data_IF_177296571615
#
_entry.id   IF_177296571615
#
_cell.length_a   1.000
_cell.length_b   1.000
_cell.length_c   1.000
_cell.angle_alpha   90.00
_cell.angle_beta   90.00
_cell.angle_gamma   90.00
#
_symmetry.space_group_name_H-M   'P 1'
#
loop_
_entity.id
_entity.type
_entity.pdbx_description
1 polymer ?
#
# COMPACT_ATOMS: atom_id res chain seq x y z
N UNK A 1 -3.01 30.81 -90.23
CA UNK A 1 -3.63 30.42 -89.42
C UNK A 1 -3.80 31.24 -88.11
N UNK A 2 -5.15 31.89 -88.21
CA UNK A 2 -5.76 31.93 -87.28
C UNK A 2 -4.68 33.00 -86.00
N UNK A 3 -5.01 34.17 -85.48
CA UNK A 3 -5.87 34.62 -84.67
C UNK A 3 -5.51 34.59 -82.89
N UNK A 4 -4.92 35.74 -82.47
CA UNK A 4 -5.61 37.24 -82.81
C UNK A 4 -6.40 37.36 -80.99
N UNK A 5 -6.07 38.17 -80.05
CA UNK A 5 -6.54 39.33 -78.71
C UNK A 5 -6.96 38.74 -77.66
N UNK A 6 -5.98 39.56 -77.19
CA UNK A 6 -6.69 40.04 -75.58
C UNK A 6 -8.47 40.25 -75.25
N UNK A 7 -8.81 39.86 -74.25
CA UNK A 7 -9.34 40.08 -73.43
C UNK A 7 -9.18 39.78 -71.69
N UNK A 8 -9.27 40.85 -70.64
CA UNK A 8 -9.97 41.83 -69.79
C UNK A 8 -11.21 40.77 -69.60
N UNK A 9 -10.77 40.34 -68.13
CA UNK A 9 -11.85 39.93 -67.46
C UNK A 9 -12.33 40.65 -66.25
N UNK A 10 -13.32 41.63 -66.68
CA UNK A 10 -14.51 42.10 -65.88
C UNK A 10 -15.53 40.64 -65.87
N UNK A 11 -15.47 40.10 -64.58
CA UNK A 11 -17.09 40.01 -64.06
C UNK A 11 -17.01 40.06 -63.07
N UNK A 12 -17.27 41.55 -62.70
CA UNK A 12 -17.21 42.44 -61.17
C UNK A 12 -18.99 41.93 -61.53
N UNK A 13 -19.29 41.40 -60.51
CA UNK A 13 -20.94 41.37 -60.41
C UNK A 13 -21.96 39.63 -59.61
N UNK A 14 -21.26 39.27 -59.20
CA UNK A 14 -22.01 38.23 -58.27
C UNK A 14 -21.17 37.93 -56.66
N UNK A 15 -20.88 38.71 -55.73
CA UNK A 15 -20.04 38.30 -54.65
C UNK A 15 -20.72 39.62 -53.56
N UNK A 16 -20.76 41.03 -53.72
CA UNK A 16 -21.11 42.29 -52.71
C UNK A 16 -22.68 42.56 -52.35
N UNK A 17 -22.75 41.11 -52.01
CA UNK A 17 -24.69 41.48 -51.52
C UNK A 17 -24.41 40.50 -50.23
N UNK A 18 -23.64 39.56 -50.19
CA UNK A 18 -23.72 38.54 -48.33
C UNK A 18 -23.00 39.25 -47.47
N UNK A 19 -21.89 40.06 -48.21
CA UNK A 19 -20.89 40.80 -46.68
C UNK A 19 -21.86 41.63 -46.20
N UNK A 20 -22.45 42.35 -46.93
CA UNK A 20 -23.79 43.17 -45.68
C UNK A 20 -24.75 42.87 -45.09
N UNK A 21 -25.18 41.86 -45.11
CA UNK A 21 -26.14 41.04 -43.74
C UNK A 21 -25.36 40.38 -42.61
N UNK A 22 -23.80 40.10 -42.38
CA UNK A 22 -23.07 39.89 -40.98
C UNK A 22 -22.38 41.10 -40.32
N UNK A 23 -23.02 42.56 -40.58
CA UNK A 23 -22.49 43.30 -39.93
C UNK A 23 -23.89 44.20 -39.04
N UNK A 24 -25.11 43.05 -39.10
CA UNK A 24 -26.39 43.80 -37.98
C UNK A 24 -26.81 42.51 -37.45
N UNK A 25 -25.62 41.57 -36.87
CA UNK A 25 -26.00 40.58 -35.80
C UNK A 25 -25.41 41.22 -34.76
N UNK A 26 -25.96 41.56 -33.64
CA UNK A 26 -25.62 42.21 -32.63
C UNK A 26 -24.09 40.78 -32.23
N UNK A 27 -23.06 41.32 -31.89
CA UNK A 27 -22.13 40.34 -30.96
C UNK A 27 -22.92 39.47 -30.04
N UNK A 28 -23.78 38.07 -30.22
CA UNK A 28 -24.13 37.41 -29.61
C UNK A 28 -23.02 36.89 -27.95
N UNK A 29 -23.11 38.28 -26.51
CA UNK A 29 -22.28 38.34 -25.86
C UNK A 29 -22.35 36.61 -25.54
N UNK A 30 -21.36 35.90 -25.43
CA UNK A 30 -20.93 34.91 -24.64
C UNK A 30 -21.45 35.32 -23.46
N UNK A 31 -22.92 35.40 -23.03
CA UNK A 31 -23.30 35.38 -21.91
C UNK A 31 -22.59 34.38 -21.23
N UNK A 32 -21.51 34.82 -20.10
CA UNK A 32 -20.56 33.91 -19.44
C UNK A 32 -22.07 33.64 -18.31
N UNK A 33 -22.33 32.04 -18.44
CA UNK A 33 -23.26 31.77 -18.11
C UNK A 33 -22.85 31.68 -16.93
N UNK A 34 -23.16 32.11 -15.46
CA UNK A 34 -22.89 31.68 -14.10
C UNK A 34 -23.35 30.83 -13.82
N UNK A 35 -22.66 29.45 -13.84
CA UNK A 35 -22.93 28.22 -13.60
C UNK A 35 -23.21 28.27 -12.36
N UNK A 36 -24.38 27.63 -11.62
CA UNK A 36 -24.76 28.18 -10.60
C UNK A 36 -23.77 27.30 -10.06
N UNK A 37 -23.02 27.64 -8.67
CA UNK A 37 -22.43 26.81 -7.95
C UNK A 37 -22.85 25.74 -7.91
N UNK A 38 -22.29 24.69 -7.92
CA UNK A 38 -22.85 23.51 -7.21
C UNK A 38 -22.82 23.22 -5.85
N UNK A 39 -23.62 22.49 -5.48
CA UNK A 39 -23.48 22.41 -3.77
C UNK A 39 -22.57 21.48 -3.32
N UNK A 40 -21.79 22.14 -2.88
CA UNK A 40 -20.09 21.05 -2.34
C UNK A 40 -20.48 19.99 -2.02
N UNK A 41 -21.13 19.45 -1.01
CA UNK A 41 -22.02 18.22 -0.53
C UNK A 41 -22.24 17.13 -1.90
N UNK A 42 -22.29 17.81 -3.39
CA UNK A 42 -22.62 16.61 -4.54
C UNK A 42 -21.87 16.70 -5.12
N UNK A 43 -20.49 17.37 -4.95
CA UNK A 43 -18.80 17.34 -5.60
C UNK A 43 -18.25 15.81 -5.51
N UNK A 44 -17.34 14.99 -5.89
CA UNK A 44 -16.75 14.34 -6.15
C UNK A 44 -15.15 14.37 -5.15
N UNK A 45 -14.88 15.98 -4.94
CA UNK A 45 -13.86 16.61 -4.51
C UNK A 45 -14.55 17.35 -3.22
N UNK A 46 -13.26 16.93 -2.10
CA UNK A 46 -13.34 18.03 -0.75
C UNK A 46 -13.51 19.34 -1.02
N UNK A 47 -13.96 20.24 -0.52
CA UNK A 47 -13.85 21.75 -0.23
C UNK A 47 -13.55 22.58 0.75
N UNK A 48 -12.65 23.05 0.67
CA UNK A 48 -11.77 23.88 2.23
C UNK A 48 -12.12 25.34 1.63
N UNK A 49 -13.25 25.82 2.64
CA UNK A 49 -12.55 27.62 2.45
C UNK A 49 -11.72 28.19 3.44
N UNK A 50 -11.05 28.83 2.77
CA UNK A 50 -9.45 29.67 2.85
C UNK A 50 -10.15 31.06 3.32
N UNK A 51 -9.50 31.91 4.34
CA UNK A 51 -9.96 33.24 4.25
C UNK A 51 -9.28 33.59 3.07
N UNK A 52 -9.84 35.03 2.66
CA UNK A 52 -9.18 35.97 1.59
C UNK A 52 -8.75 35.23 0.44
N UNK A 53 -8.63 33.88 0.12
CA UNK A 53 -8.78 33.29 -0.98
C UNK A 53 -9.82 32.73 -1.69
N UNK A 54 -10.77 32.28 -1.12
CA UNK A 54 -12.12 31.56 -1.23
C UNK A 54 -12.16 30.10 -1.13
N UNK A 55 -12.78 29.27 -1.91
CA UNK A 55 -12.78 27.89 -1.84
C UNK A 55 -11.99 26.96 -2.35
N UNK A 56 -11.21 26.42 -2.08
CA UNK A 56 -10.11 25.41 -2.48
C UNK A 56 -10.99 24.01 -2.95
N UNK A 57 -10.60 23.41 -4.17
CA UNK A 57 -11.28 22.02 -4.27
C UNK A 57 -10.63 21.03 -4.67
N UNK A 58 -10.45 19.84 -4.00
CA UNK A 58 -9.41 18.74 -4.06
C UNK A 58 -9.57 17.49 -2.81
N UNK A 59 -8.24 16.87 -2.49
CA UNK A 59 -8.57 15.88 -1.71
C UNK A 59 -7.79 16.25 -0.43
N UNK A 60 -8.48 15.89 0.59
CA UNK A 60 -8.43 16.31 2.19
C UNK A 60 -7.35 15.15 2.39
N UNK A 61 -6.18 14.93 2.42
CA UNK A 61 -5.23 14.02 2.56
C UNK A 61 -5.30 13.71 4.29
N UNK A 62 -5.07 14.68 5.03
CA UNK A 62 -5.00 15.06 6.71
C UNK A 62 -5.10 15.68 6.99
N UNK A 63 -5.92 15.80 8.77
CA UNK A 63 -6.49 16.76 8.99
C UNK A 63 -5.67 16.66 10.55
N UNK A 64 -5.04 17.93 11.27
CA UNK A 64 -4.58 17.81 12.09
C UNK A 64 -5.00 18.86 13.14
N UNK A 65 -4.97 19.38 14.37
CA UNK A 65 -5.57 20.30 15.10
C UNK A 65 -5.01 21.83 14.06
N UNK A 66 -3.77 21.66 13.73
CA UNK A 66 -3.30 22.58 13.74
C UNK A 66 -2.84 22.97 11.65
N UNK A 67 -3.16 22.04 11.14
CA UNK A 67 -3.63 21.92 9.55
C UNK A 67 -4.19 21.02 9.06
N UNK A 68 -4.44 22.01 7.63
CA UNK A 68 -5.06 20.71 6.88
C UNK A 68 -4.10 20.37 5.50
N UNK A 69 -3.68 19.05 5.30
CA UNK A 69 -2.78 18.62 3.87
C UNK A 69 -3.88 18.87 3.25
N UNK A 70 -3.87 19.02 1.41
CA UNK A 70 -4.75 18.45 0.47
C UNK A 70 -3.97 18.69 -0.90
N UNK A 71 -4.43 17.45 -1.76
CA UNK A 71 -3.98 17.33 -2.70
C UNK A 71 -5.08 18.24 -3.89
N UNK A 72 -4.32 19.39 -4.73
CA UNK A 72 -4.42 20.16 -5.74
C UNK A 72 -4.59 19.66 -7.09
N UNK A 73 -5.14 19.93 -8.02
CA UNK A 73 -4.44 19.63 -9.67
C UNK A 73 -4.02 21.39 -9.84
N UNK A 74 -2.66 21.21 -10.40
CA UNK A 74 -2.22 22.15 -10.48
C UNK A 74 -3.13 23.43 -11.75
N UNK A 75 -3.06 22.74 -12.52
CA UNK A 75 -3.87 23.63 -13.77
C UNK A 75 -5.36 24.65 -13.04
N UNK A 76 -6.04 23.79 -12.33
CA UNK A 76 -7.04 24.44 -11.37
C UNK A 76 -6.60 25.34 -10.75
N UNK A 77 -6.03 25.58 -9.70
CA UNK A 77 -5.29 25.84 -8.55
C UNK A 77 -4.87 27.18 -9.74
N UNK A 78 -3.92 27.25 -10.61
CA UNK A 78 -3.64 28.67 -11.29
C UNK A 78 -4.56 29.24 -12.07
N UNK A 79 -5.61 28.37 -12.68
CA UNK A 79 -6.87 28.95 -13.50
C UNK A 79 -7.69 29.75 -12.40
N UNK A 80 -8.20 29.18 -11.13
CA UNK A 80 -9.37 29.53 -10.34
C UNK A 80 -8.86 30.74 -9.39
N UNK A 81 -7.31 30.65 -8.84
CA UNK A 81 -6.73 31.40 -7.40
C UNK A 81 -5.33 31.85 -8.43
N UNK A 82 -5.08 31.97 -9.65
CA UNK A 82 -3.84 32.67 -9.85
C UNK A 82 -2.69 33.42 -9.01
N UNK A 83 -3.02 34.43 -7.96
CA UNK A 83 -1.72 34.83 -7.14
C UNK A 83 -1.95 33.62 -5.79
N UNK A 84 -2.44 32.99 -5.40
CA UNK A 84 -2.66 31.91 -4.61
C UNK A 84 -1.28 31.02 -4.88
N UNK A 85 -1.44 30.85 -6.09
CA UNK A 85 -0.56 29.53 -6.94
C UNK A 85 0.47 29.93 -6.90
N UNK A 86 0.96 31.43 -6.75
CA UNK A 86 2.14 31.76 -7.60
C UNK A 86 2.93 31.84 -6.15
N UNK A 87 1.88 32.33 -5.39
CA UNK A 87 2.76 32.24 -3.74
C UNK A 87 3.16 30.97 -3.71
N UNK A 88 2.40 30.15 -3.50
CA UNK A 88 2.62 28.53 -3.01
C UNK A 88 3.50 28.09 -3.99
N UNK A 89 3.48 28.14 -5.02
CA UNK A 89 3.94 27.51 -6.66
C UNK A 89 6.08 28.28 -6.00
N UNK A 90 5.89 29.24 -5.56
CA UNK A 90 7.53 29.68 -5.13
C UNK A 90 7.67 29.72 -3.80
N UNK A 91 6.98 28.71 -2.96
CA UNK A 91 7.50 27.99 -1.73
C UNK A 91 7.65 26.80 -2.12
N UNK A 92 6.91 25.73 -2.68
CA UNK A 92 6.55 24.58 -2.92
C UNK A 92 8.26 24.23 -3.20
N UNK A 93 8.82 24.76 -4.22
CA UNK A 93 9.96 24.43 -5.03
C UNK A 93 11.41 24.85 -3.73
N UNK A 94 10.97 25.41 -2.87
CA UNK A 94 11.80 25.77 -1.58
C UNK A 94 11.70 24.53 -0.86
N UNK A 95 10.55 23.99 -0.79
CA UNK A 95 10.32 22.97 0.34
C UNK A 95 10.72 21.41 -0.24
N UNK A 96 10.25 21.35 -1.90
CA UNK A 96 11.08 20.09 -2.61
C UNK A 96 12.21 20.25 -2.51
N UNK A 97 13.06 21.18 -2.77
CA UNK A 97 14.50 21.04 -2.98
C UNK A 97 15.04 20.81 -1.25
N UNK A 98 14.37 21.08 -0.46
CA UNK A 98 14.96 20.84 1.04
C UNK A 98 14.45 19.58 1.43
N UNK A 99 13.65 18.91 0.91
CA UNK A 99 13.15 17.88 1.53
C UNK A 99 13.50 16.66 0.28
N UNK A 100 14.14 17.21 -0.37
CA UNK A 100 14.96 16.54 -1.92
C UNK A 100 16.49 15.78 -0.48
N UNK A 101 16.81 17.26 -0.46
CA UNK A 101 18.17 17.59 0.41
C UNK A 101 17.98 16.44 1.44
N UNK A 102 17.08 16.08 2.16
CA UNK A 102 16.37 15.22 3.31
C UNK A 102 16.59 14.31 3.48
N UNK A 103 16.12 13.43 2.03
CA UNK A 103 15.90 12.08 1.67
C UNK A 103 16.98 12.02 1.13
N UNK A 104 17.67 12.69 0.59
CA UNK A 104 19.36 11.71 0.01
C UNK A 104 20.57 12.00 1.55
N UNK A 105 20.15 13.08 2.56
CA UNK A 105 20.92 12.80 4.13
C UNK A 105 20.18 11.20 4.19
N UNK A 106 18.60 11.07 4.19
CA UNK A 106 18.30 9.91 4.85
C UNK A 106 19.01 8.54 3.93
N UNK A 107 19.26 8.63 2.59
CA UNK A 107 20.16 7.64 1.93
C UNK A 107 21.19 7.41 2.34
N UNK A 108 21.75 8.56 2.05
CA UNK A 108 23.35 8.23 2.69
C UNK A 108 23.38 7.62 4.28
N UNK A 109 22.50 7.94 5.30
CA UNK A 109 22.75 7.44 6.63
C UNK A 109 22.40 5.94 6.44
N UNK A 110 21.25 5.02 6.06
CA UNK A 110 20.79 4.12 5.54
C UNK A 110 21.87 3.35 5.03
N UNK A 111 22.87 3.39 4.05
CA UNK A 111 23.80 3.27 3.64
C UNK A 111 25.04 3.23 4.24
N UNK A 112 25.56 4.22 5.37
CA UNK A 112 26.44 3.44 6.37
C UNK A 112 25.69 2.80 7.61
N UNK A 113 24.47 2.34 7.57
CA UNK A 113 24.26 1.00 8.29
C UNK A 113 24.45 -0.46 8.06
N UNK A 114 24.93 -1.06 6.90
CA UNK A 114 24.99 -1.91 6.64
C UNK A 114 27.08 -2.34 5.58
N UNK A 115 26.83 -3.09 6.23
CA UNK A 115 28.43 -3.96 5.45
C UNK A 115 28.44 -5.22 4.70
N UNK A 116 29.38 -5.60 4.34
CA UNK A 116 29.62 -7.11 3.28
C UNK A 116 28.30 -7.00 2.34
N UNK A 117 27.92 -8.09 1.91
CA UNK A 117 27.07 -8.84 0.95
C UNK A 117 25.59 -8.08 1.16
N UNK A 118 25.10 -8.08 2.29
CA UNK A 118 23.91 -7.00 2.42
C UNK A 118 24.02 -5.25 2.37
N UNK A 119 25.16 -5.36 2.42
CA UNK A 119 25.51 -3.45 1.75
C UNK A 119 25.43 -3.21 0.26
N UNK A 120 25.99 -3.99 -0.80
CA UNK A 120 26.04 -4.38 -1.72
C UNK A 120 24.26 -4.19 -2.86
N UNK A 121 23.21 -5.45 -1.89
CA UNK A 121 21.98 -5.25 -2.48
C UNK A 121 21.94 -4.23 -2.09
N UNK A 122 21.43 -3.08 -0.98
CA UNK A 122 21.09 -2.24 -0.73
C UNK A 122 21.13 -0.98 -1.44
N UNK A 123 22.81 -0.59 -1.38
CA UNK A 123 23.27 0.12 -2.60
C UNK A 123 22.87 0.21 -3.70
N UNK A 124 22.51 -1.39 -4.25
CA UNK A 124 22.17 -1.10 -6.00
C UNK A 124 20.74 -0.60 -5.85
N UNK A 125 19.59 -1.25 -5.35
CA UNK A 125 18.61 -0.42 -4.82
C UNK A 125 18.58 0.80 -4.73
N UNK A 126 19.14 1.53 -4.22
CA UNK A 126 19.44 3.04 -3.72
C UNK A 126 20.14 3.51 -4.71
N UNK A 127 20.60 2.95 -5.49
CA UNK A 127 21.33 4.00 -6.38
C UNK A 127 20.51 3.88 -7.78
N UNK A 128 19.74 2.66 -7.80
CA UNK A 128 18.35 2.73 -9.06
C UNK A 128 17.56 3.61 -8.34
N UNK A 129 16.95 3.62 -7.35
CA UNK A 129 16.25 4.56 -6.78
C UNK A 129 16.84 6.19 -7.24
N UNK A 130 17.63 6.39 -6.82
CA UNK A 130 18.21 7.49 -7.26
C UNK A 130 17.94 8.25 -8.56
N UNK A 131 18.06 7.43 -9.60
CA UNK A 131 18.05 7.17 -10.73
C UNK A 131 16.78 8.05 -11.08
N UNK A 132 16.10 6.86 -10.98
CA UNK A 132 14.66 6.64 -11.18
C UNK A 132 13.62 7.84 -11.06
N UNK A 133 14.43 8.51 -9.64
CA UNK A 133 13.14 9.30 -9.42
C UNK A 133 14.03 10.84 -9.44
N UNK A 134 15.00 11.18 -9.87
CA UNK A 134 15.74 11.76 -10.45
C UNK A 134 16.19 12.92 -9.49
N UNK A 135 16.88 12.03 -8.30
CA UNK A 135 16.96 12.68 -7.40
C UNK A 135 18.64 13.39 -7.33
N UNK A 136 19.44 13.04 -8.68
CA UNK A 136 20.53 13.38 -8.95
C UNK A 136 20.60 15.09 -10.07
N UNK A 137 19.08 15.39 -9.84
CA UNK A 137 18.84 16.47 -10.83
C UNK A 137 18.40 17.34 -9.26
N UNK A 138 17.90 19.03 -9.45
CA UNK A 138 17.03 20.13 -9.26
C UNK A 138 15.76 19.50 -8.86
N UNK A 139 15.20 19.24 -8.09
CA UNK A 139 13.57 19.18 -8.16
C UNK A 139 12.49 20.17 -8.94
N UNK A 140 12.21 19.16 -9.65
CA UNK A 140 11.17 20.08 -10.47
C UNK A 140 9.78 19.79 -10.32
N UNK A 141 9.22 20.81 -9.32
CA UNK A 141 7.89 20.46 -9.09
C UNK A 141 6.92 20.94 -9.98
N UNK A 142 7.10 21.57 -10.94
CA UNK A 142 6.76 21.83 -12.24
C UNK A 142 5.75 20.95 -13.34
N UNK A 143 6.58 20.06 -12.93
CA UNK A 143 6.41 18.67 -14.18
C UNK A 143 4.95 17.88 -13.55
N UNK A 144 4.76 18.00 -12.51
CA UNK A 144 3.89 17.19 -11.63
C UNK A 144 2.39 18.10 -11.59
N UNK A 145 1.28 16.87 -12.51
CA UNK A 145 0.04 17.29 -12.48
C UNK A 145 -0.64 18.17 -11.20
N UNK A 146 -0.39 17.38 -9.62
CA UNK A 146 -0.75 18.14 -8.31
C UNK A 146 0.11 18.91 -7.31
N UNK A 147 -0.58 19.10 -6.92
CA UNK A 147 0.31 20.04 -5.09
C UNK A 147 -0.51 19.87 -4.24
N UNK A 148 0.79 19.87 -3.23
CA UNK A 148 0.05 19.87 -1.69
C UNK A 148 0.15 20.95 -1.28
N UNK A 149 -1.25 21.36 -0.64
CA UNK A 149 -1.15 22.14 -0.32
C UNK A 149 -1.18 22.34 1.19
N UNK A 150 -0.20 22.57 2.48
CA UNK A 150 -0.59 22.68 4.02
C UNK A 150 -1.51 24.23 4.03
N UNK A 151 -2.76 24.31 4.56
CA UNK A 151 -3.16 24.61 5.29
C UNK A 151 -3.15 25.23 6.70
N UNK A 152 -3.06 26.66 6.72
CA UNK A 152 -3.20 26.30 8.68
C UNK A 152 -4.16 26.58 9.19
N UNK A 153 -5.04 25.96 10.14
CA UNK A 153 -5.88 25.76 11.28
C UNK A 153 -6.47 27.03 11.01
N UNK A 154 -5.74 28.13 11.15
CA UNK A 154 -6.79 29.59 11.85
C UNK A 154 -7.15 30.31 10.63
N UNK A 155 -6.28 29.85 9.36
CA UNK A 155 -6.84 30.40 8.09
C UNK A 155 -7.84 29.88 7.39
N UNK A 156 -8.88 28.77 7.93
CA UNK A 156 -9.28 27.96 7.51
C UNK A 156 -10.96 28.44 7.84
N UNK A 157 -11.92 28.55 7.01
CA UNK A 157 -13.19 28.15 7.50
C UNK A 157 -13.72 27.35 7.53
N UNK A 158 -15.23 26.59 6.82
CA UNK A 158 -15.90 25.76 6.57
C UNK A 158 -15.19 24.71 5.79
N UNK A 159 -15.19 23.57 6.15
CA UNK A 159 -14.89 22.30 5.72
C UNK A 159 -15.41 21.47 5.14
N UNK A 160 -16.13 20.77 3.73
CA UNK A 160 -16.63 19.80 3.33
C UNK A 160 -15.67 18.73 2.64
N UNK A 161 -16.13 17.62 3.75
CA UNK A 161 -15.38 16.19 3.17
C UNK A 161 -16.12 15.41 2.43
N UNK A 162 -15.78 14.89 1.52
CA UNK A 162 -16.48 13.33 0.89
C UNK A 162 -15.94 12.23 1.06
N UNK A 163 -16.98 11.11 0.85
CA UNK A 163 -16.42 10.05 1.14
C UNK A 163 -15.43 9.31 0.36
N UNK A 164 -15.11 8.35 0.71
CA UNK A 164 -13.95 7.63 -0.32
C UNK A 164 -14.20 6.82 -1.84
N UNK A 165 -15.56 6.48 -1.90
CA UNK A 165 -16.25 6.11 -3.21
C UNK A 165 -15.65 7.48 -4.16
N UNK A 166 -16.53 8.68 -3.25
CA UNK A 166 -16.24 10.22 -4.20
C UNK A 166 -14.60 10.32 -4.41
N UNK A 167 -14.10 10.51 -3.43
CA UNK A 167 -12.24 10.00 -3.58
C UNK A 167 -11.63 9.95 -5.17
N UNK A 168 -12.31 8.30 -4.66
CA UNK A 168 -11.92 7.66 -5.92
C UNK A 168 -12.10 8.43 -7.37
N UNK A 169 -13.70 8.25 -7.40
CA UNK A 169 -14.36 8.87 -8.24
C UNK A 169 -13.61 10.10 -9.07
N UNK A 170 -13.29 10.79 -8.21
CA UNK A 170 -12.32 11.87 -8.66
C UNK A 170 -11.11 11.80 -9.23
N UNK A 171 -10.28 11.24 -8.55
CA UNK A 171 -9.22 10.16 -8.81
C UNK A 171 -9.19 9.75 -10.14
N UNK A 172 -10.03 9.11 -10.45
CA UNK A 172 -10.42 8.37 -11.74
C UNK A 172 -10.75 9.96 -12.69
N UNK A 173 -11.06 10.15 -12.68
CA UNK A 173 -12.06 11.56 -13.17
C UNK A 173 -10.22 12.12 -13.96
N UNK A 174 -9.73 12.52 -12.68
CA UNK A 174 -8.13 13.54 -13.63
C UNK A 174 -7.43 12.19 -14.13
N UNK A 175 -6.96 10.77 -13.87
CA UNK A 175 -6.18 9.83 -14.34
C UNK A 175 -6.86 9.72 -16.06
N UNK A 176 -8.23 10.29 -15.78
CA UNK A 176 -8.45 10.42 -17.45
C UNK A 176 -8.58 11.41 -17.93
N UNK A 177 -7.62 12.54 -17.42
CA UNK A 177 -7.42 13.63 -17.96
C UNK A 177 -9.30 14.36 -17.93
N UNK A 178 -10.37 14.16 -17.68
CA UNK A 178 -11.19 14.58 -17.15
C UNK A 178 -11.22 16.30 -17.12
N UNK A 179 -11.87 17.16 -17.84
CA UNK A 179 -12.11 18.76 -17.26
C UNK A 179 -13.15 19.30 -16.51
N UNK A 180 -13.20 20.02 -15.57
CA UNK A 180 -13.37 20.40 -14.00
C UNK A 180 -14.13 19.33 -13.46
N UNK A 181 -13.26 18.45 -13.27
CA UNK A 181 -13.68 17.53 -12.05
C UNK A 181 -13.73 18.11 -10.84
N UNK A 182 -13.48 19.11 -10.39
CA UNK A 182 -13.09 19.43 -9.25
C UNK A 182 -14.56 21.11 -9.12
N UNK A 183 -15.40 20.51 -9.75
CA UNK A 183 -16.74 21.51 -10.26
C UNK A 183 -17.98 20.99 -10.93
N UNK A 184 -17.51 19.38 -10.89
CA UNK A 184 -18.69 18.91 -11.62
C UNK A 184 -19.21 17.97 -10.63
N UNK A 185 -20.48 17.61 -10.66
CA UNK A 185 -21.36 16.54 -9.61
C UNK A 185 -20.67 15.50 -9.46
N UNK A 186 -20.95 14.69 -8.62
CA UNK A 186 -20.41 13.09 -8.91
C UNK A 186 -21.09 12.53 -9.65
N UNK A 187 -22.45 12.54 -9.52
CA UNK A 187 -23.52 11.45 -10.45
C UNK A 187 -23.04 12.18 -11.71
N UNK A 188 -22.83 13.22 -12.23
CA UNK A 188 -22.50 14.40 -13.71
C UNK A 188 -21.38 13.47 -13.92
N UNK A 189 -20.21 13.24 -13.03
CA UNK A 189 -18.43 13.17 -13.19
C UNK A 189 -18.58 11.40 -13.83
N UNK A 190 -19.47 10.47 -12.84
CA UNK A 190 -19.71 9.07 -13.05
C UNK A 190 -19.79 8.75 -14.18
N UNK A 191 -21.49 9.47 -14.76
CA UNK A 191 -22.00 9.40 -16.11
C UNK A 191 -21.23 9.90 -17.54
N UNK A 192 -20.44 10.61 -17.28
CA UNK A 192 -19.18 10.79 -17.71
C UNK A 192 -17.96 10.02 -18.03
N UNK A 193 -17.82 9.44 -17.14
CA UNK A 193 -16.46 8.23 -17.41
C UNK A 193 -17.61 7.13 -18.10
N UNK A 194 -18.50 6.84 -17.92
CA UNK A 194 -19.15 5.39 -18.35
C UNK A 194 -19.23 5.46 -19.64
N UNK A 195 -19.44 7.39 -20.18
CA UNK A 195 -19.61 7.38 -21.56
C UNK A 195 -18.34 7.38 -22.09
N UNK A 196 -17.30 7.16 -21.58
CA UNK A 196 -15.57 6.95 -22.24
C UNK A 196 -15.72 5.89 -21.83
N UNK A 197 -16.51 4.24 -21.65
CA UNK A 197 -16.18 3.13 -21.47
C UNK A 197 -15.47 3.10 -20.26
N UNK A 198 -14.64 3.82 -19.47
CA UNK A 198 -14.34 3.66 -18.09
C UNK A 198 -15.30 2.88 -17.08
N UNK A 199 -14.41 1.79 -16.98
CA UNK A 199 -15.16 0.92 -16.24
C UNK A 199 -14.89 1.51 -14.67
N UNK A 200 -15.40 2.53 -14.25
CA UNK A 200 -15.41 2.75 -12.90
C UNK A 200 -15.16 1.92 -11.88
N UNK A 201 -15.83 0.75 -11.79
CA UNK A 201 -15.66 -0.07 -10.61
C UNK A 201 -14.57 -0.90 -10.48
N UNK A 202 -14.22 -1.25 -11.69
CA UNK A 202 -12.41 -2.13 -11.74
C UNK A 202 -11.39 -1.17 -12.08
N UNK A 203 -12.03 -0.04 -12.16
CA UNK A 203 -10.69 1.08 -12.60
C UNK A 203 -9.41 0.52 -11.10
N UNK A 204 -8.20 0.40 -11.90
CA UNK A 204 -7.31 0.70 -10.49
C UNK A 204 -6.64 2.45 -10.96
N UNK A 205 -6.27 2.80 -9.89
CA UNK A 205 -5.92 4.35 -9.68
C UNK A 205 -4.53 4.14 -9.75
N UNK A 206 -3.86 5.44 -10.88
CA UNK A 206 -2.59 5.36 -11.19
C UNK A 206 -2.15 6.33 -10.92
N UNK A 207 -1.67 7.47 -9.71
CA UNK A 207 -1.56 9.04 -9.57
C UNK A 207 -0.34 9.40 -9.07
N UNK A 208 -0.07 8.11 -8.40
CA UNK A 208 2.09 8.51 -7.92
C UNK A 208 2.76 9.30 -8.62
N UNK A 209 2.67 9.09 -9.92
CA UNK A 209 3.83 9.90 -10.79
C UNK A 209 3.46 10.91 -11.19
N UNK A 210 1.84 11.13 -10.75
CA UNK A 210 1.58 13.08 -10.95
C UNK A 210 1.53 13.75 -10.03
N UNK A 211 1.77 13.12 -8.45
CA UNK A 211 2.10 13.70 -7.16
C UNK A 211 3.42 13.92 -7.03
N UNK A 212 3.44 15.37 -6.16
CA UNK A 212 4.79 15.52 -5.36
C UNK A 212 4.93 14.63 -4.71
N UNK A 213 6.47 14.42 -4.45
CA UNK A 213 6.90 13.61 -3.13
C UNK A 213 6.77 13.80 -1.93
N UNK A 214 5.94 13.20 -1.31
CA UNK A 214 5.37 13.60 0.28
C UNK A 214 6.25 13.04 1.53
N UNK A 215 7.18 14.10 2.04
CA UNK A 215 7.95 13.66 2.99
C UNK A 215 7.03 12.90 4.05
N UNK A 216 7.66 12.11 4.35
CA UNK A 216 7.37 10.51 5.44
C UNK A 216 7.88 10.93 6.65
N UNK A 217 7.33 10.81 7.94
CA UNK A 217 7.78 11.22 9.33
C UNK A 217 8.97 10.30 9.24
N UNK A 218 9.59 10.25 10.16
CA UNK A 218 10.96 9.19 10.66
C UNK A 218 10.89 8.37 11.04
N UNK A 219 8.99 8.38 11.49
CA UNK A 219 8.50 6.64 11.63
C UNK A 219 8.29 5.89 10.39
N UNK A 220 7.74 6.30 9.67
CA UNK A 220 7.30 6.06 8.55
C UNK A 220 8.37 5.81 7.23
N UNK A 221 9.24 6.28 7.73
CA UNK A 221 10.92 6.17 7.11
C UNK A 221 11.36 4.93 7.89
N UNK A 222 10.87 4.72 9.05
CA UNK A 222 11.68 3.14 9.71
C UNK A 222 11.13 1.80 8.84
N UNK A 223 9.81 2.32 8.88
CA UNK A 223 9.20 1.20 8.23
C UNK A 223 9.13 0.96 7.03
N UNK A 224 9.56 1.95 6.08
CA UNK A 224 9.75 1.63 4.33
C UNK A 224 11.44 1.09 4.61
N UNK A 225 12.33 1.23 5.30
CA UNK A 225 13.66 0.45 5.17
C UNK A 225 12.94 -0.95 5.74
N UNK A 226 12.49 -1.48 7.04
CA UNK A 226 12.49 -2.35 7.31
C UNK A 226 11.15 -3.43 6.19
N UNK A 227 10.25 -2.46 5.55
CA UNK A 227 9.86 -3.09 4.32
C UNK A 227 10.45 -3.70 2.88
N UNK A 228 11.65 -2.77 2.90
CA UNK A 228 12.53 -2.83 1.30
C UNK A 228 13.47 -3.78 1.75
N UNK A 229 13.83 -3.83 2.89
CA UNK A 229 14.82 -4.93 3.93
C UNK A 229 14.33 -6.53 4.14
N UNK A 230 13.19 -6.67 4.02
CA UNK A 230 12.20 -7.44 4.19
C UNK A 230 12.02 -7.66 2.69
N UNK A 231 11.93 -7.04 1.42
CA UNK A 231 11.91 -7.75 0.36
C UNK A 231 13.32 -8.38 -0.21
N UNK A 232 13.92 -7.22 -0.43
CA UNK A 232 15.71 -7.51 -0.83
C UNK A 232 16.64 -8.51 -0.37
N UNK A 233 16.60 -8.39 1.37
CA UNK A 233 17.63 -9.22 1.73
C UNK A 233 16.94 -10.53 2.50
N UNK A 234 17.87 -11.39 2.56
CA UNK A 234 17.17 -13.25 3.58
C UNK A 234 16.02 -12.57 4.61
N UNK A 235 14.45 -12.84 4.21
CA UNK A 235 14.00 -12.53 5.23
C UNK A 235 14.27 -13.31 6.92
N UNK A 236 13.72 -12.98 7.46
CA UNK A 236 13.26 -13.36 9.32
C UNK A 236 12.17 -13.83 9.00
N UNK A 237 11.83 -14.83 8.97
CA UNK A 237 10.70 -15.90 9.31
C UNK A 237 10.50 -16.89 10.49
N UNK A 238 9.63 -16.72 11.55
CA UNK A 238 9.19 -17.61 12.22
C UNK A 238 7.89 -18.17 12.17
N UNK A 239 7.49 -19.46 12.84
CA UNK A 239 6.83 -20.42 12.44
C UNK A 239 6.48 -20.95 13.88
N UNK A 240 5.18 -20.68 14.45
CA UNK A 240 4.55 -21.52 15.25
C UNK A 240 3.62 -21.46 15.97
N UNK A 241 3.15 -22.48 17.29
CA UNK A 241 1.97 -22.04 18.12
C UNK A 241 1.97 -22.18 19.61
N UNK A 242 1.25 -21.50 20.06
CA UNK A 242 1.46 -21.54 21.66
C UNK A 242 2.74 -19.99 21.79
N UNK A 243 3.33 -20.78 22.27
CA UNK A 243 4.50 -20.09 23.08
C UNK A 243 6.19 -20.95 22.44
N UNK A 244 5.56 -21.93 21.27
CA UNK A 244 6.89 -22.57 20.38
C UNK A 244 7.25 -21.65 19.17
N UNK A 245 8.53 -21.26 18.71
CA UNK A 245 8.82 -20.79 17.42
C UNK A 245 9.81 -21.24 16.57
N UNK A 246 10.05 -21.63 15.64
CA UNK A 246 11.23 -22.34 14.89
C UNK A 246 11.45 -20.73 13.68
N UNK A 247 12.54 -21.06 12.90
CA UNK A 247 13.00 -20.30 11.85
C UNK A 247 12.56 -20.80 10.92
N UNK A 248 11.90 -20.09 9.49
CA UNK A 248 11.66 -20.83 8.95
C UNK A 248 13.08 -20.97 7.93
N UNK A 249 13.23 -21.67 6.91
CA UNK A 249 14.37 -21.90 5.75
C UNK A 249 15.68 -21.78 6.48
N UNK A 250 15.88 -21.88 7.45
CA UNK A 250 17.42 -22.19 7.99
C UNK A 250 17.39 -24.12 8.41
N UNK A 251 17.27 -24.41 7.69
CA UNK A 251 17.55 -26.04 7.72
C UNK A 251 17.16 -26.56 8.48
N UNK A 252 15.70 -26.63 8.47
CA UNK A 252 14.64 -26.79 9.83
C UNK A 252 14.50 -28.63 9.55
N UNK A 253 15.47 -29.62 9.66
CA UNK A 253 15.26 -30.54 9.76
C UNK A 253 13.72 -30.95 10.33
N UNK A 254 13.18 -31.33 9.94
CA UNK A 254 11.90 -32.10 10.71
C UNK A 254 12.66 -32.73 12.03
N UNK A 255 13.23 -33.55 11.97
CA UNK A 255 13.85 -34.20 13.01
C UNK A 255 14.34 -33.69 14.11
N UNK A 256 14.85 -32.56 13.83
CA UNK A 256 15.35 -31.38 15.14
C UNK A 256 14.42 -30.87 15.56
N UNK A 257 13.24 -30.35 14.78
CA UNK A 257 12.18 -29.65 15.19
C UNK A 257 11.35 -30.35 16.39
N UNK A 258 11.29 -32.06 16.12
CA UNK A 258 10.55 -32.87 16.57
C UNK A 258 11.80 -33.38 18.00
N UNK A 259 12.91 -33.59 17.62
CA UNK A 259 13.64 -33.78 18.88
C UNK A 259 13.82 -32.91 19.73
N UNK A 260 13.93 -31.13 18.89
CA UNK A 260 13.79 -29.86 19.95
C UNK A 260 12.55 -29.86 20.72
N UNK A 261 11.34 -30.40 19.96
CA UNK A 261 9.92 -30.53 20.97
C UNK A 261 9.48 -31.83 21.93
N UNK A 262 10.67 -32.87 21.63
CA UNK A 262 10.79 -33.99 22.95
C UNK A 262 11.32 -33.98 23.95
N UNK A 263 12.51 -33.17 23.88
CA UNK A 263 13.87 -32.68 24.56
C UNK A 263 13.68 -31.23 24.95
N UNK A 264 12.74 -30.39 24.81
CA UNK A 264 12.13 -29.35 25.01
C UNK A 264 13.18 -27.96 25.34
N UNK A 265 13.24 -28.20 24.06
CA UNK A 265 14.42 -27.10 23.36
C UNK A 265 14.19 -25.79 22.48
N UNK A 266 13.47 -24.97 23.27
CA UNK A 266 14.55 -23.63 23.03
C UNK A 266 14.79 -23.11 24.48
N UNK A 267 15.89 -23.21 25.23
CA UNK A 267 16.06 -23.33 26.35
C UNK A 267 15.94 -22.96 27.39
N UNK A 268 15.90 -24.44 28.02
CA UNK A 268 15.57 -24.81 29.02
C UNK A 268 14.49 -24.88 30.06
N UNK A 269 13.47 -25.10 29.59
CA UNK A 269 12.31 -24.77 30.55
C UNK A 269 11.19 -25.81 29.76
N UNK A 270 10.55 -26.53 30.96
CA UNK A 270 9.31 -27.82 30.34
C UNK A 270 9.22 -29.13 29.54
N UNK A 271 9.70 -29.85 30.13
CA UNK A 271 10.11 -31.28 29.86
C UNK A 271 8.61 -32.23 30.12
N UNK A 272 7.54 -31.56 30.10
CA UNK A 272 6.24 -31.98 30.28
C UNK A 272 4.85 -31.49 29.78
N UNK A 273 5.16 -30.33 29.63
CA UNK A 273 3.59 -29.45 28.75
C UNK A 273 3.95 -29.38 27.40
N UNK A 274 4.77 -29.80 27.06
CA UNK A 274 5.13 -30.21 25.24
C UNK A 274 4.06 -31.11 24.70
N UNK A 275 3.59 -32.30 25.23
CA UNK A 275 2.80 -33.52 25.36
C UNK A 275 1.59 -33.21 25.36
N UNK A 276 1.52 -32.61 26.59
CA UNK A 276 0.17 -32.08 26.60
C UNK A 276 -0.28 -30.49 25.87
N UNK A 277 0.60 -29.83 25.14
CA UNK A 277 -0.20 -28.99 24.35
C UNK A 277 0.00 -29.23 22.44
N UNK A 278 0.55 -30.46 22.37
CA UNK A 278 0.25 -31.03 21.17
C UNK A 278 -1.25 -31.88 21.81
N UNK A 279 -1.30 -32.92 22.38
CA UNK A 279 -2.55 -32.92 22.76
C UNK A 279 -3.80 -32.07 22.98
N UNK A 280 -3.83 -30.58 23.42
CA UNK A 280 -4.51 -30.33 22.90
C UNK A 280 -4.83 -29.40 21.26
N UNK A 281 -4.05 -29.14 20.77
CA UNK A 281 -3.55 -29.03 19.39
C UNK A 281 -4.69 -29.78 18.78
N UNK A 282 -4.57 -31.47 18.67
CA UNK A 282 -5.28 -32.13 18.31
C UNK A 282 -6.69 -32.32 18.75
N UNK A 283 -7.04 -31.66 19.45
CA UNK A 283 -8.34 -31.73 19.91
C UNK A 283 -8.50 -33.12 21.15
N UNK A 284 -7.67 -33.67 21.50
CA UNK A 284 -7.86 -34.73 22.90
C UNK A 284 -8.66 -34.24 23.91
N UNK A 285 -9.68 -34.96 24.13
CA UNK A 285 -10.59 -34.24 25.47
C UNK A 285 -10.48 -33.87 26.60
N UNK A 286 -8.53 -34.93 27.20
CA UNK A 286 -8.31 -35.29 28.29
C UNK A 286 -7.23 -33.50 29.00
N UNK A 287 -6.95 -32.61 27.68
CA UNK A 287 -6.18 -31.15 27.46
C UNK A 287 -6.74 -30.06 27.74
N UNK A 288 -8.21 -30.04 27.51
CA UNK A 288 -8.88 -28.45 27.24
C UNK A 288 -8.79 -28.09 28.64
N UNK A 289 -8.14 -27.08 29.32
CA UNK A 289 -8.07 -25.83 30.39
C UNK A 289 -7.75 -24.34 29.70
N UNK A 290 -8.20 -23.50 30.44
CA UNK A 290 -8.27 -22.19 29.75
C UNK A 290 -7.54 -21.53 29.51
N UNK A 291 -7.10 -20.30 28.79
CA UNK A 291 -6.59 -19.19 28.25
C UNK A 291 -5.90 -18.56 29.59
N UNK A 292 -4.90 -17.84 29.95
CA UNK A 292 -4.42 -16.78 30.87
C UNK A 292 -3.70 -15.21 30.38
N UNK A 293 -4.64 -15.03 30.60
CA UNK A 293 -4.56 -13.06 30.61
C UNK A 293 -2.88 -12.69 29.81
N UNK A 294 -2.99 -11.72 29.13
CA UNK A 294 -2.43 -9.91 29.33
C UNK A 294 -1.40 -10.03 30.39
N UNK A 295 -0.07 -10.89 29.75
CA UNK A 295 1.15 -10.31 30.43
C UNK A 295 2.05 -10.02 28.82
N UNK A 296 2.88 -8.77 29.44
CA UNK A 296 3.46 -8.42 27.83
C UNK A 296 4.30 -9.31 27.35
N UNK A 297 4.41 -9.49 25.87
CA UNK A 297 4.58 -10.49 25.09
C UNK A 297 5.90 -11.08 24.86
N UNK A 298 6.50 -11.88 25.98
CA UNK A 298 7.34 -12.21 26.52
C UNK A 298 7.59 -13.71 25.47
N UNK A 299 6.91 -14.13 25.06
CA UNK A 299 7.42 -14.84 23.44
C UNK A 299 7.64 -14.70 22.31
N UNK A 300 8.01 -13.39 22.12
CA UNK A 300 8.63 -12.42 20.90
C UNK A 300 9.95 -12.38 21.26
N UNK A 301 10.57 -11.96 22.94
CA UNK A 301 11.88 -11.78 22.93
C UNK A 301 12.79 -12.59 22.23
N UNK A 302 12.43 -14.04 22.20
CA UNK A 302 13.80 -14.55 21.42
C UNK A 302 13.87 -14.56 20.01
N UNK A 303 12.81 -14.55 19.69
CA UNK A 303 12.75 -13.94 18.41
C UNK A 303 13.28 -11.83 17.88
N UNK A 304 13.09 -11.84 18.42
CA UNK A 304 13.76 -10.24 18.48
C UNK A 304 15.07 -10.34 18.67
N UNK A 305 15.59 -10.98 19.78
CA UNK A 305 16.80 -10.84 19.94
C UNK A 305 17.71 -11.82 18.59
N UNK A 306 16.71 -12.65 18.44
CA UNK A 306 17.97 -13.63 16.37
C UNK A 306 17.56 -12.66 15.47
N UNK A 307 16.71 -11.74 15.50
CA UNK A 307 16.72 -10.93 14.81
C UNK A 307 17.77 -9.95 14.53
N UNK A 308 17.89 -9.48 15.75
CA UNK A 308 18.96 -8.53 16.50
C UNK A 308 20.50 -8.89 16.38
N UNK A 309 20.28 -10.75 16.06
CA UNK A 309 21.84 -11.36 15.70
C UNK A 309 22.11 -11.32 14.54
N UNK A 310 21.16 -11.47 13.96
CA UNK A 310 21.03 -11.45 12.26
C UNK A 310 20.79 -10.16 11.73
N UNK A 311 21.55 -8.64 12.75
CA UNK A 311 21.14 -7.67 11.87
C UNK A 311 20.13 -7.23 10.79
N UNK A 312 19.04 -7.48 11.48
CA UNK A 312 17.60 -7.13 10.94
C UNK A 312 16.60 -5.75 11.19
N UNK A 313 15.70 -5.44 10.74
CA UNK A 313 15.25 -4.41 10.50
C UNK A 313 13.60 -5.18 11.05
N UNK A 314 13.89 -6.57 10.25
CA UNK A 314 12.17 -6.68 10.28
C UNK A 314 12.16 -8.27 10.05
N UNK A 315 10.94 -8.88 11.14
CA UNK A 315 10.77 -10.34 11.09
C UNK A 315 9.34 -10.89 11.40
N UNK A 316 8.75 -11.97 10.16
CA UNK A 316 7.37 -11.95 10.29
C UNK A 316 7.88 -13.07 11.51
N UNK A 317 6.56 -13.50 12.05
CA UNK A 317 6.40 -14.52 13.17
C UNK A 317 4.55 -15.10 12.41
N UNK A 318 4.90 -16.36 11.98
CA UNK A 318 3.16 -16.89 11.67
C UNK A 318 2.77 -17.71 12.73
N UNK A 319 1.88 -17.67 13.78
CA UNK A 319 1.08 -18.28 14.65
C UNK A 319 -0.45 -19.45 14.08
N UNK A 320 -0.12 -20.54 14.56
CA UNK A 320 -1.40 -21.06 14.35
C UNK A 320 -1.91 -21.32 15.50
N UNK A 321 -3.65 -21.40 15.51
CA UNK A 321 -4.52 -21.14 15.88
C UNK A 321 -5.39 -22.66 16.07
N UNK A 322 -5.92 -23.98 16.47
CA UNK A 322 -6.38 -24.99 15.85
C UNK A 322 -7.88 -25.54 16.37
N UNK A 323 -8.47 -25.41 15.66
CA UNK A 323 -10.19 -26.29 16.16
C UNK A 323 -10.96 -26.77 15.29
N UNK A 324 -11.88 -26.82 14.98
CA UNK A 324 -12.41 -27.13 13.37
C UNK A 324 -12.17 -26.43 12.32
N UNK A 325 -11.77 -25.02 12.76
CA UNK A 325 -11.31 -24.15 11.58
C UNK A 325 -9.78 -24.33 12.18
N UNK A 326 -9.12 -24.03 10.93
CA UNK A 326 -7.37 -23.80 11.00
C UNK A 326 -7.25 -22.38 10.85
N UNK A 327 -6.69 -21.37 11.96
CA UNK A 327 -6.73 -20.20 11.42
C UNK A 327 -4.72 -20.15 11.98
N UNK A 328 -4.42 -19.00 10.57
CA UNK A 328 -2.71 -18.67 10.99
C UNK A 328 -2.97 -17.18 10.98
N UNK A 329 -2.05 -16.70 11.76
CA UNK A 329 -2.46 -15.51 12.03
C UNK A 329 -0.67 -15.20 11.80
N UNK A 330 -0.36 -14.42 10.91
CA UNK A 330 0.79 -13.81 10.29
C UNK A 330 1.07 -12.12 10.91
N UNK A 331 1.97 -12.25 11.72
CA UNK A 331 2.32 -10.50 11.69
C UNK A 331 3.91 -10.33 11.74
N UNK A 332 3.74 -8.99 10.67
CA UNK A 332 5.08 -8.40 10.40
C UNK A 332 5.92 -7.75 11.25
N UNK A 333 6.63 -7.92 12.27
CA UNK A 333 7.75 -6.91 12.74
C UNK A 333 8.59 -5.71 12.63
N UNK A 334 8.62 -4.82 13.00
CA UNK A 334 9.91 -3.80 12.62
C UNK A 334 10.33 -3.19 13.45
N UNK A 335 11.66 -2.43 13.48
CA UNK A 335 12.26 -2.39 14.64
C UNK A 335 12.32 -0.51 14.57
N UNK A 336 11.75 0.47 15.04
CA UNK A 336 11.60 1.75 15.21
C UNK A 336 12.48 2.04 15.27
N UNK A 337 12.48 3.74 15.78
CA UNK A 337 13.69 4.35 15.81
C UNK A 337 13.90 4.78 17.38
N UNK A 338 13.63 3.91 17.83
CA UNK A 338 13.88 4.10 19.59
C UNK A 338 13.72 2.97 19.84
N UNK A 339 14.86 1.87 18.81
CA UNK A 339 14.95 0.86 18.75
C UNK A 339 14.23 -0.50 19.21
N UNK A 340 12.53 0.01 19.50
CA UNK A 340 11.63 -0.55 19.47
C UNK A 340 11.66 -1.15 18.76
N UNK A 341 10.81 -2.88 18.84
CA UNK A 341 10.14 -3.18 17.71
C UNK A 341 8.90 -3.51 18.12
N UNK A 342 8.11 -3.06 16.94
CA UNK A 342 6.71 -3.09 16.96
C UNK A 342 5.88 -3.78 16.32
N UNK A 343 4.90 -4.60 16.16
CA UNK A 343 3.68 -4.98 15.29
C UNK A 343 3.97 -3.71 13.56
N UNK A 344 4.02 -4.54 12.81
CA UNK A 344 3.41 -3.60 11.72
C UNK A 344 2.26 -3.69 10.90
N UNK A 345 2.17 -4.93 10.65
CA UNK A 345 0.69 -5.20 9.86
C UNK A 345 0.47 -7.10 10.08
N UNK A 346 -0.48 -7.36 10.70
CA UNK A 346 -1.40 -8.41 10.64
C UNK A 346 -1.90 -8.86 9.57
N UNK A 347 -1.79 -9.99 9.24
CA UNK A 347 -2.42 -11.19 8.22
C UNK A 347 -3.51 -12.29 9.12
N UNK A 348 -4.37 -12.67 8.74
CA UNK A 348 -5.26 -13.49 9.00
C UNK A 348 -6.25 -14.71 8.41
N UNK A 349 -5.69 -15.78 8.00
CA UNK A 349 -6.51 -16.07 7.26
C UNK A 349 -6.87 -18.03 7.86
N UNK A 350 -8.45 -18.40 7.29
CA UNK A 350 -8.53 -19.27 8.12
C UNK A 350 -9.43 -20.45 7.53
N UNK A 351 -9.36 -21.79 7.82
CA UNK A 351 -9.45 -23.05 6.12
C UNK A 351 -10.42 -23.75 7.63
N UNK A 352 -11.02 -24.51 6.66
CA UNK A 352 -12.32 -25.53 7.72
C UNK A 352 -11.64 -26.75 7.70
N UNK A 353 -11.18 -27.46 8.61
CA UNK A 353 -11.37 -29.11 8.18
C UNK A 353 -12.25 -29.86 7.31
N UNK A 354 -13.44 -29.54 7.19
CA UNK A 354 -14.26 -30.36 6.48
C UNK A 354 -13.90 -29.66 5.06
N UNK A 355 -13.67 -28.64 4.78
CA UNK A 355 -13.34 -28.36 3.50
C UNK A 355 -12.58 -29.02 3.00
N UNK A 356 -11.66 -29.50 3.29
CA UNK A 356 -10.58 -30.15 2.23
C UNK A 356 -10.78 -31.53 1.65
N UNK A 357 -10.18 -31.09 0.29
CA UNK A 357 -10.85 -32.56 -0.71
C UNK A 357 -9.84 -33.37 -0.48
N UNK A 358 -10.14 -34.61 -1.09
CA UNK A 358 -9.09 -35.93 -1.05
C UNK A 358 -7.93 -35.87 -1.77
N UNK A 359 -8.10 -35.20 -3.21
CA UNK A 359 -6.71 -34.62 -3.76
C UNK A 359 -5.71 -34.02 -3.17
N UNK A 360 -6.10 -33.12 -2.18
CA UNK A 360 -5.32 -32.30 -1.99
C UNK A 360 -4.44 -33.50 -0.28
N UNK A 361 -5.72 -33.74 -0.17
CA UNK A 361 -4.76 -34.45 0.90
C UNK A 361 -3.92 -35.77 0.75
N UNK A 362 -3.89 -36.29 -0.88
CA UNK A 362 -3.21 -37.30 -1.21
C UNK A 362 -2.05 -36.09 -1.57
N UNK A 363 -2.11 -35.42 -2.21
CA UNK A 363 -0.28 -34.24 -2.47
C UNK A 363 -0.13 -34.09 -0.86
N UNK A 364 -0.18 -33.78 0.01
CA UNK A 364 0.03 -33.69 1.19
C UNK A 364 1.02 -35.24 1.89
N UNK A 365 0.06 -36.08 1.77
CA UNK A 365 0.62 -37.57 2.04
C UNK A 365 1.82 -37.73 1.48
N UNK A 366 1.92 -37.71 0.16
CA UNK A 366 3.22 -37.85 -1.07
C UNK A 366 4.25 -37.02 -0.57
N UNK A 367 4.33 -35.78 0.36
CA UNK A 367 5.38 -35.09 1.12
C UNK A 367 6.54 -35.89 1.73
N UNK A 368 7.67 -35.95 1.27
CA UNK A 368 8.40 -36.70 2.09
C UNK A 368 9.04 -36.48 3.83
N UNK A 369 8.63 -35.24 4.08
CA UNK A 369 8.68 -35.26 5.49
C UNK A 369 7.73 -35.43 6.20
N UNK A 370 6.75 -35.43 5.57
CA UNK A 370 5.05 -35.97 6.59
C UNK A 370 5.42 -37.38 6.27
N UNK A 371 5.41 -37.90 4.90
CA UNK A 371 5.67 -39.44 5.52
C UNK A 371 6.89 -39.58 6.51
N UNK A 372 7.82 -39.02 6.90
CA UNK A 372 8.66 -40.04 7.56
C UNK A 372 8.59 -39.26 9.14
N UNK A 373 7.71 -38.29 9.08
CA UNK A 373 6.74 -37.92 10.57
C UNK A 373 5.76 -39.25 10.57
N UNK A 374 4.42 -39.31 9.51
CA UNK A 374 3.85 -40.71 9.91
C UNK A 374 4.61 -42.28 10.25
N UNK A 375 5.49 -42.44 10.11
CA UNK A 375 6.80 -43.49 9.84
C UNK A 375 6.71 -43.49 11.35
N UNK A 376 7.07 -42.52 11.84
CA UNK A 376 8.07 -41.76 13.15
C UNK A 376 6.41 -42.64 14.19
N UNK A 377 5.27 -42.02 14.01
CA UNK A 377 3.79 -41.84 14.55
C UNK A 377 3.26 -43.43 14.80
N UNK A 378 3.91 -43.74 13.34
CA UNK A 378 3.51 -45.69 13.38
C UNK A 378 4.42 -46.50 14.55
N UNK A 379 5.64 -45.97 14.49
CA UNK A 379 6.77 -46.81 15.19
C UNK A 379 6.41 -45.68 16.78
N UNK A 380 5.48 -45.44 17.56
CA UNK A 380 5.37 -45.26 18.29
C UNK A 380 4.11 -45.68 18.88
N UNK A 381 3.38 -46.00 18.08
CA UNK A 381 1.72 -47.04 18.05
C UNK A 381 0.98 -45.87 18.60
N UNK A 382 0.87 -44.36 17.37
CA UNK A 382 0.04 -43.30 17.52
C UNK A 382 -0.70 -43.58 15.97
N UNK A 383 -1.04 -44.51 15.22
CA UNK A 383 -1.08 -44.95 13.87
C UNK A 383 -2.47 -45.12 14.29
N UNK A 384 -3.76 -44.74 15.09
CA UNK A 384 -5.28 -44.75 14.56
C UNK A 384 -5.35 -44.30 13.03
N UNK A 385 -5.94 -44.41 12.47
CA UNK A 385 -5.99 -44.22 10.89
C UNK A 385 -7.42 -42.80 10.84
N UNK A 386 -7.77 -42.85 11.79
CA UNK A 386 -8.93 -41.57 12.08
C UNK A 386 -8.30 -40.12 12.73
N UNK A 387 -7.15 -40.49 13.50
CA UNK A 387 -6.59 -39.03 14.26
C UNK A 387 -5.49 -39.11 12.96
N UNK A 388 -4.76 -39.87 12.13
CA UNK A 388 -3.80 -39.31 10.94
C UNK A 388 -4.62 -38.81 9.67
N UNK A 389 -5.61 -39.12 9.64
CA UNK A 389 -6.61 -38.37 8.59
C UNK A 389 -6.97 -37.38 9.35
N UNK A 390 -6.74 -36.79 10.39
CA UNK A 390 -7.66 -35.59 10.55
C UNK A 390 -6.52 -34.79 10.71
N UNK A 391 -5.25 -35.06 11.28
CA UNK A 391 -3.95 -34.20 11.11
C UNK A 391 -3.41 -34.25 9.68
N UNK A 392 -3.50 -35.19 8.88
CA UNK A 392 -3.36 -34.93 7.28
C UNK A 392 -4.46 -33.62 6.95
N UNK A 393 -5.77 -33.61 6.86
CA UNK A 393 -6.95 -32.59 6.60
C UNK A 393 -6.50 -31.17 7.60
N UNK A 394 -5.98 -31.05 8.77
CA UNK A 394 -5.23 -30.12 9.20
C UNK A 394 -4.39 -29.67 8.46
N UNK A 395 -2.97 -30.30 8.43
CA UNK A 395 -1.94 -30.09 7.48
C UNK A 395 -2.14 -29.02 6.26
N UNK A 396 -3.28 -29.78 5.47
CA UNK A 396 -3.68 -29.20 4.20
C UNK A 396 -4.13 -27.81 4.90
N UNK A 397 -5.31 -27.49 5.34
CA UNK A 397 -5.64 -26.25 5.80
C UNK A 397 -5.29 -25.54 6.76
N UNK A 398 -3.72 -26.17 7.07
CA UNK A 398 -2.82 -25.25 7.64
C UNK A 398 -2.04 -24.74 6.60
N UNK A 399 -1.38 -25.45 5.87
CA UNK A 399 -1.04 -25.68 4.43
C UNK A 399 -1.56 -24.32 3.58
N UNK A 400 -2.66 -24.00 3.35
CA UNK A 400 -3.60 -23.18 2.76
C UNK A 400 -3.84 -22.11 3.24
N UNK A 401 -3.71 -22.04 4.74
CA UNK A 401 -4.16 -20.54 5.35
C UNK A 401 -2.68 -19.90 5.58
N UNK A 402 -1.67 -20.47 5.42
CA UNK A 402 -0.26 -19.98 5.25
C UNK A 402 0.19 -19.39 4.28
N UNK A 403 -0.25 -20.38 2.96
CA UNK A 403 0.19 -19.13 1.57
C UNK A 403 -1.09 -18.31 1.47
N UNK A 404 -2.14 -18.38 1.75
CA UNK A 404 -3.23 -17.04 1.42
C UNK A 404 -2.55 -16.46 2.82
N UNK A 405 -2.00 -16.15 4.09
CA UNK A 405 -1.57 -15.33 4.36
C UNK A 405 -0.16 -14.44 4.09
N UNK A 406 0.60 -15.72 3.33
CA UNK A 406 1.86 -15.28 2.81
C UNK A 406 1.84 -14.44 1.74
N UNK A 407 0.43 -14.44 0.93
CA UNK A 407 0.47 -14.03 -0.31
C UNK A 407 -0.08 -12.33 0.01
N UNK A 408 -0.91 -12.12 0.89
CA UNK A 408 -1.42 -10.87 1.22
C UNK A 408 -0.14 -10.14 2.05
N UNK A 409 0.78 -10.96 2.39
CA UNK A 409 2.28 -10.36 3.35
C UNK A 409 3.07 -10.41 2.09
N UNK A 410 3.01 -10.81 0.91
CA UNK A 410 4.24 -10.28 -0.44
C UNK A 410 3.64 -9.35 -1.34
N UNK A 411 2.33 -9.34 -1.21
CA UNK A 411 1.34 -7.93 -1.99
C UNK A 411 1.37 -6.87 -0.96
N UNK A 412 1.46 -6.87 0.51
CA UNK A 412 1.95 -5.58 1.29
C UNK A 412 3.14 -5.67 1.13
N UNK A 413 4.16 -5.93 1.02
CA UNK A 413 5.69 -6.06 0.75
C UNK A 413 5.74 -5.52 -0.33
N UNK A 414 5.79 -5.96 -1.39
CA UNK A 414 5.63 -5.65 -2.98
C UNK A 414 4.89 -4.01 -2.96
N UNK A 415 3.60 -3.56 -2.59
CA UNK A 415 3.25 -2.31 -2.97
C UNK A 415 3.85 -1.47 -2.36
N UNK A 416 4.53 -1.57 -1.07
CA UNK A 416 5.36 -0.05 -0.58
C UNK A 416 6.61 -0.49 0.00
N UNK A 417 7.54 -1.57 -0.99
CA UNK A 417 8.93 -1.73 -0.92
C UNK A 417 9.68 -1.35 -2.19
N UNK A 418 9.31 -1.14 -3.48
CA UNK A 418 9.13 -1.16 -4.62
C UNK A 418 10.20 -0.07 -5.20
N UNK A 419 9.77 1.50 -4.55
CA UNK A 419 10.10 3.08 -4.72
C UNK A 419 10.08 3.46 -3.39
N UNK A 420 11.34 4.33 -3.28
CA UNK A 420 11.58 4.88 -1.72
C UNK A 420 10.69 5.73 -1.05
N UNK A 421 10.09 6.67 -2.52
CA UNK A 421 8.86 7.57 -2.33
C UNK A 421 7.82 7.50 -2.40
N UNK A 422 7.30 5.70 -2.64
CA UNK A 422 5.98 4.95 -2.81
C UNK A 422 4.88 6.13 -2.01
N UNK A 423 3.84 5.67 -1.97
CA UNK A 423 2.65 6.36 -0.98
C UNK A 423 3.34 6.10 0.15
N UNK A 424 3.00 6.75 1.52
CA UNK A 424 2.95 6.47 2.90
C UNK A 424 2.78 5.17 3.42
N UNK A 425 2.98 4.22 4.32
CA UNK A 425 3.00 3.41 4.74
C UNK A 425 1.57 3.34 5.12
N UNK A 426 0.62 2.57 5.38
CA UNK A 426 -0.78 2.50 6.21
C UNK A 426 -0.79 1.18 7.05
#
# INVERSE_FOLDING_TARGET
MNAVRSISKASFKASLLLVFFFALLPPQGFAQQKSQAVDPKRLAVDVVAVHRVGRIHGIVMSQTDQSVLMVVRRDWLQSAHPEFYKQHADSENEIAAEGQQRLLERIKTWRAEYEGDDAEVINEFLDDNIKMLGLDKPADVSSFAFTILKLDREQLGRIYLQDEDRHRLAGIGWSENLKDVETTNAVVLKRKLEQQNVDVESYVLKLGNDMPPMFESDEKWEVRKALVEFALLPRVEYQGTGEMFFRRGANANPAQAIQAMMEGGFGGLGGASNIQQLGRELGLPEFRDRPSSRDKIKWIDPMIKAAEDENRRSFSVSRLTQGETVTVEMTLYYKGRDDRWLPLKKFSNSQRLADQTADEMEVVEQDPQIARVMEMAKQFGLADPNLMKKAIRSGVATKKALEDSMSELDEYVERYSFEIDNPPVE
#
